data_IF_085273551699
#
_entry.id   IF_085273551699
#
_cell.length_a   1.000
_cell.length_b   1.000
_cell.length_c   1.000
_cell.angle_alpha   90.00
_cell.angle_beta   90.00
_cell.angle_gamma   90.00
#
_symmetry.space_group_name_H-M   'P 1'
#
loop_
_entity.id
_entity.type
_entity.pdbx_description
1 polymer ?
#
# COMPACT_ATOMS: atom_id res chain seq x y z
N UNK A 1 6.57 -5.74 17.62
CA UNK A 1 4.95 -6.29 17.10
C UNK A 1 5.04 -6.21 15.54
N UNK A 2 4.31 -7.32 14.98
CA UNK A 2 5.03 -7.10 13.20
C UNK A 2 3.95 -6.68 12.46
N UNK A 3 4.49 -5.73 11.77
CA UNK A 3 3.91 -4.83 10.53
C UNK A 3 2.54 -5.28 10.17
N UNK A 4 2.95 -6.62 9.54
CA UNK A 4 2.39 -7.10 8.72
C UNK A 4 1.23 -7.86 9.08
N UNK A 5 1.24 -8.22 10.51
CA UNK A 5 -0.10 -8.62 11.35
C UNK A 5 -0.83 -7.43 11.81
N UNK A 6 -0.37 -5.99 11.77
CA UNK A 6 -0.97 -4.96 12.27
C UNK A 6 -1.55 -4.51 10.83
N UNK A 7 -1.53 -5.13 9.42
CA UNK A 7 -1.76 -4.81 8.58
C UNK A 7 -2.65 -5.24 8.01
N UNK A 8 -2.91 -6.00 8.63
CA UNK A 8 -3.67 -7.08 8.04
C UNK A 8 -5.26 -7.27 9.20
N UNK A 9 -4.86 -6.60 10.56
CA UNK A 9 -5.91 -6.54 11.60
C UNK A 9 -6.58 -4.92 10.63
N UNK A 10 -5.85 -4.50 10.46
CA UNK A 10 -6.59 -2.93 9.83
C UNK A 10 -7.25 -3.20 8.69
N UNK A 11 -6.90 -4.18 7.93
CA UNK A 11 -7.61 -4.23 6.66
C UNK A 11 -8.91 -5.47 7.07
N UNK A 12 -9.35 -6.06 7.72
CA UNK A 12 -10.30 -6.68 8.46
C UNK A 12 -11.18 -5.83 9.41
N UNK A 13 -10.88 -4.16 9.86
CA UNK A 13 -11.36 -3.44 10.58
C UNK A 13 -11.91 -2.36 9.13
N UNK A 14 -11.14 -2.03 8.45
CA UNK A 14 -12.05 -1.86 6.92
C UNK A 14 -12.87 -2.09 6.27
N UNK A 15 -12.98 -3.88 6.48
CA UNK A 15 -13.77 -4.71 5.66
C UNK A 15 -15.37 -4.51 6.65
N UNK A 16 -15.25 -4.62 8.13
CA UNK A 16 -15.62 -4.27 9.17
C UNK A 16 -16.79 -3.09 9.02
N UNK A 17 -16.28 -1.98 9.06
CA UNK A 17 -16.11 -0.39 9.17
C UNK A 17 -17.20 -0.67 7.46
N UNK A 18 -16.91 -0.99 6.59
CA UNK A 18 -17.90 -0.90 4.96
C UNK A 18 -19.28 -1.63 5.27
N UNK A 19 -19.01 -3.13 5.68
CA UNK A 19 -20.34 -3.64 6.18
C UNK A 19 -21.04 -3.21 6.91
N UNK A 20 -20.84 -2.35 8.10
CA UNK A 20 -21.40 -1.38 8.89
C UNK A 20 -22.05 -0.37 7.91
N UNK A 21 -21.17 0.34 7.40
CA UNK A 21 -21.44 1.46 6.59
C UNK A 21 -22.44 1.48 5.71
N UNK A 22 -22.69 -0.31 4.82
CA UNK A 22 -23.35 -0.65 4.06
C UNK A 22 -24.84 -0.80 4.53
N UNK A 23 -25.01 -1.27 5.85
CA UNK A 23 -26.50 -1.82 6.60
C UNK A 23 -26.90 -0.90 6.82
N UNK A 24 -26.47 0.38 7.69
CA UNK A 24 -26.85 1.44 8.04
C UNK A 24 -27.43 2.01 6.57
N UNK A 25 -26.79 2.19 5.82
CA UNK A 25 -27.79 2.97 4.16
C UNK A 25 -28.53 2.02 3.97
N UNK A 26 -28.90 0.62 4.07
CA UNK A 26 -29.94 0.48 3.45
C UNK A 26 -31.07 0.39 4.40
N UNK A 27 -31.00 0.33 5.55
CA UNK A 27 -31.86 0.35 6.89
C UNK A 27 -32.65 2.28 6.39
N UNK A 28 -31.73 3.13 6.41
CA UNK A 28 -32.17 4.82 5.83
C UNK A 28 -33.03 5.38 6.78
N UNK A 29 -33.51 4.97 8.17
CA UNK A 29 -33.44 5.72 9.58
C UNK A 29 -32.60 6.91 9.78
N UNK A 30 -33.34 7.70 10.27
CA UNK A 30 -32.37 8.88 11.02
C UNK A 30 -30.83 8.53 11.67
N UNK A 31 -31.70 7.15 12.66
CA UNK A 31 -30.47 6.52 13.48
C UNK A 31 -29.49 5.75 12.85
N UNK A 32 -29.91 5.17 11.42
CA UNK A 32 -28.72 4.76 10.80
C UNK A 32 -28.33 5.17 9.74
N UNK A 33 -28.61 6.68 9.76
CA UNK A 33 -27.36 7.42 9.15
C UNK A 33 -26.61 8.25 10.07
N UNK A 34 -26.36 8.51 11.44
CA UNK A 34 -25.37 8.40 12.54
C UNK A 34 -24.53 7.80 12.37
N UNK A 35 -25.01 6.33 12.58
CA UNK A 35 -24.30 5.09 12.47
C UNK A 35 -23.62 4.55 10.89
N UNK A 36 -24.19 5.41 10.32
CA UNK A 36 -23.45 5.43 8.96
C UNK A 36 -22.17 6.40 8.90
N UNK A 37 -22.38 7.37 9.30
CA UNK A 37 -21.18 8.36 9.29
C UNK A 37 -20.24 8.01 10.61
N UNK A 38 -21.00 7.51 11.58
CA UNK A 38 -19.62 7.04 12.56
C UNK A 38 -18.83 5.85 11.71
N UNK A 39 -19.42 4.97 10.75
CA UNK A 39 -18.78 3.89 10.55
C UNK A 39 -17.93 4.27 9.08
N UNK A 40 -18.27 5.34 8.26
CA UNK A 40 -17.40 5.53 7.53
C UNK A 40 -16.34 6.68 7.89
N UNK A 41 -16.52 7.48 8.91
CA UNK A 41 -15.30 7.95 9.93
C UNK A 41 -14.32 6.68 10.59
N UNK A 42 -14.81 5.84 10.89
CA UNK A 42 -13.91 4.69 11.91
C UNK A 42 -13.02 4.32 10.16
N UNK A 43 -13.94 4.02 9.44
CA UNK A 43 -13.30 3.39 8.26
C UNK A 43 -12.27 4.03 7.24
N UNK A 44 -12.60 5.55 7.26
CA UNK A 44 -11.29 6.16 6.90
C UNK A 44 -10.08 6.39 7.77
N UNK A 45 -10.35 6.77 9.28
CA UNK A 45 -9.03 6.44 10.03
C UNK A 45 -8.41 5.32 10.04
N UNK A 46 -9.18 3.86 9.68
CA UNK A 46 -8.23 2.82 9.43
C UNK A 46 -7.64 2.63 8.75
N UNK A 47 -8.01 3.33 7.14
CA UNK A 47 -7.48 3.53 5.90
C UNK A 47 -5.92 3.92 5.96
N UNK A 48 -6.43 5.10 6.31
CA UNK A 48 -5.26 6.29 6.67
C UNK A 48 -3.77 5.54 7.79
N UNK A 49 -4.21 4.70 8.71
CA UNK A 49 -3.46 4.11 9.67
C UNK A 49 -2.77 2.79 8.61
N UNK A 50 -3.68 2.17 7.93
CA UNK A 50 -2.96 1.25 6.90
C UNK A 50 -2.15 1.44 5.92
N UNK A 51 -2.30 2.79 5.44
CA UNK A 51 -1.40 3.69 4.66
C UNK A 51 -0.37 4.16 5.08
N UNK A 52 -0.42 4.42 6.53
CA UNK A 52 0.96 4.37 6.99
C UNK A 52 1.73 3.51 7.16
N UNK A 53 0.98 2.40 7.62
CA UNK A 53 2.07 1.09 7.66
C UNK A 53 2.62 0.38 6.75
N UNK A 54 2.10 0.95 5.51
CA UNK A 54 2.36 0.01 4.20
C UNK A 54 3.55 1.23 3.93
N UNK A 55 3.43 1.99 4.28
CA UNK A 55 4.80 2.92 3.85
C UNK A 55 5.90 2.62 4.85
N UNK A 56 5.81 2.24 6.26
CA UNK A 56 6.99 2.24 7.15
C UNK A 56 6.89 0.34 6.19
N UNK A 57 6.59 -0.17 5.60
CA UNK A 57 7.05 -1.88 5.38
C UNK A 57 8.10 -1.64 4.04
N UNK A 58 7.31 -0.58 3.33
CA UNK A 58 7.91 0.07 1.81
C UNK A 58 9.66 0.44 2.45
N UNK A 59 9.36 1.34 3.19
CA UNK A 59 10.50 1.67 3.69
C UNK A 59 11.57 0.88 4.32
N UNK A 60 11.27 -0.16 4.91
CA UNK A 60 11.97 -0.97 5.84
C UNK A 60 12.15 -1.61 4.43
N UNK A 61 11.75 -2.11 3.63
CA UNK A 61 12.26 -3.25 2.24
C UNK A 61 13.16 -2.16 1.75
N UNK A 62 13.10 -1.25 1.72
CA UNK A 62 14.23 -0.45 0.83
C UNK A 62 15.47 -0.21 1.40
N UNK A 63 15.48 0.23 2.92
CA UNK A 63 16.42 0.01 3.79
C UNK A 63 17.14 -1.26 4.01
N UNK A 64 16.65 -2.69 4.31
CA UNK A 64 17.36 -3.26 4.19
C UNK A 64 18.17 -3.78 2.50
N UNK A 65 17.25 -3.68 1.68
CA UNK A 65 17.83 -3.89 0.05
C UNK A 65 19.16 -3.15 0.25
N UNK A 66 19.14 -1.94 0.24
CA UNK A 66 20.91 -1.27 0.26
C UNK A 66 21.62 -1.84 1.18
N UNK A 67 21.43 -2.57 2.54
CA UNK A 67 22.67 -2.84 3.04
C UNK A 67 22.77 -4.34 2.80
N UNK A 68 22.14 -5.04 1.34
CA UNK A 68 22.82 -5.96 0.48
C UNK A 68 23.05 -5.70 -0.83
N UNK A 69 23.33 -4.29 -1.25
CA UNK A 69 23.94 -3.88 -2.43
C UNK A 69 25.63 -3.83 -1.79
N UNK A 70 26.30 -4.01 -1.94
CA UNK A 70 27.71 -4.23 -2.43
C UNK A 70 27.75 -2.65 -2.89
N UNK A 71 27.94 -1.33 -2.37
CA UNK A 71 28.49 -0.82 -3.11
C UNK A 71 29.53 -0.61 -3.86
N UNK A 72 29.77 -0.28 -4.77
CA UNK A 72 30.65 -0.20 -5.80
C UNK A 72 31.45 0.38 -5.09
N UNK A 73 32.30 0.54 -3.83
CA UNK A 73 33.77 1.44 -3.79
C UNK A 73 35.02 0.92 -4.49
N UNK A 74 34.73 1.27 -5.64
CA UNK A 74 35.43 1.32 -6.64
C UNK A 74 36.04 2.93 -7.19
N UNK A 75 37.38 3.22 -6.84
CA UNK A 75 37.85 4.46 -6.83
C UNK A 75 37.85 4.92 -8.76
N UNK A 76 36.92 5.87 -8.46
CA UNK A 76 36.38 5.96 -9.85
C UNK A 76 35.14 6.83 -9.81
N UNK A 77 35.25 8.21 -9.69
CA UNK A 77 33.87 9.30 -9.03
C UNK A 77 34.19 10.03 -10.38
N UNK A 78 34.23 9.13 -11.57
CA UNK A 78 34.53 10.10 -13.22
C UNK A 78 33.76 9.84 -13.83
N UNK A 79 32.49 8.36 -13.97
CA UNK A 79 31.44 8.21 -14.73
C UNK A 79 30.24 8.21 -14.37
N UNK A 80 29.32 8.69 -14.23
CA UNK A 80 28.04 8.48 -13.85
C UNK A 80 27.12 7.79 -15.25
N UNK A 81 27.91 6.72 -15.22
CA UNK A 81 27.11 5.73 -15.84
C UNK A 81 25.63 5.25 -15.74
N UNK A 82 24.66 5.78 -16.22
CA UNK A 82 23.21 5.25 -16.54
C UNK A 82 22.91 4.34 -16.29
N UNK A 83 22.81 4.03 -15.31
CA UNK A 83 22.02 2.95 -13.93
C UNK A 83 20.22 3.57 -13.94
N UNK A 84 20.09 5.04 -14.33
CA UNK A 84 19.00 5.74 -14.61
C UNK A 84 17.82 4.88 -15.19
N UNK A 85 17.96 4.10 -15.94
CA UNK A 85 16.93 3.66 -17.27
C UNK A 85 16.49 2.42 -17.22
N UNK A 86 16.90 1.37 -16.60
CA UNK A 86 16.29 0.07 -16.14
C UNK A 86 14.96 0.03 -15.14
N UNK A 87 15.06 0.52 -13.78
CA UNK A 87 14.54 0.10 -13.11
C UNK A 87 12.58 0.39 -13.50
N UNK A 88 12.43 1.52 -14.25
CA UNK A 88 10.97 1.76 -15.14
C UNK A 88 10.94 1.15 -16.02
N UNK A 89 11.76 0.11 -16.53
CA UNK A 89 11.62 -0.72 -17.88
C UNK A 89 11.25 -2.17 -17.75
N UNK A 90 11.46 -2.60 -16.54
CA UNK A 90 11.71 -3.65 -15.67
C UNK A 90 10.14 -4.25 -14.61
N UNK A 91 9.21 -2.57 -14.47
CA UNK A 91 8.18 -2.32 -13.57
C UNK A 91 7.07 -2.32 -14.66
N UNK A 92 7.27 -1.91 -16.10
CA UNK A 92 5.95 -1.54 -16.76
C UNK A 92 5.80 -2.72 -17.63
N UNK A 93 6.88 -3.53 -17.56
CA UNK A 93 7.35 -4.96 -18.37
C UNK A 93 6.49 -6.25 -18.04
N UNK A 94 5.92 -5.95 -16.62
CA UNK A 94 4.88 -6.79 -16.16
C UNK A 94 3.54 -6.27 -15.99
N UNK A 95 3.25 -5.62 -16.25
CA UNK A 95 1.64 -4.68 -16.57
C UNK A 95 1.38 -4.43 -17.86
N UNK A 96 1.75 -4.86 -19.26
CA UNK A 96 1.20 -4.97 -20.25
C UNK A 96 0.83 -6.49 -21.06
N UNK A 97 -0.51 -6.19 -21.21
CA UNK A 97 -0.76 -7.66 -21.52
C UNK A 97 -0.59 -8.60 -22.46
N UNK A 98 -0.68 -9.69 -22.32
CA UNK A 98 -0.79 -11.01 -23.07
C UNK A 98 -2.17 -10.56 -24.52
N UNK A 99 -2.02 -9.50 -25.11
CA UNK A 99 -2.83 -9.80 -26.09
C UNK A 99 -2.99 -10.62 -27.11
N UNK A 100 -3.39 -11.55 -26.67
CA UNK A 100 -3.54 -12.90 -27.83
C UNK A 100 -4.51 -12.02 -28.91
N UNK A 101 -4.03 -12.15 -30.12
CA UNK A 101 -5.00 -11.95 -31.43
C UNK A 101 -3.81 -12.93 -32.14
N UNK A 102 -5.08 -14.06 -32.41
CA UNK A 102 -5.38 -14.74 -33.23
C UNK A 102 -6.16 -14.24 -34.70
#
# INVERSE_FOLDING_TARGET
MDKHIVAEDLREEVAFWKTVEDDALLRGREIDFNIYLFAAQNRRECRDKLLKVWDEIALDKFRNGRLNEKQPTGVGAGELVTCKTNLIKDSLSAFGGKSNAS
#
